data_IF_857492991989
#
_entry.id   IF_857492991989
#
_cell.length_a   1.000
_cell.length_b   1.000
_cell.length_c   1.000
_cell.angle_alpha   90.00
_cell.angle_beta   90.00
_cell.angle_gamma   90.00
#
_symmetry.space_group_name_H-M   'P 1'
#
loop_
_entity.id
_entity.type
_entity.pdbx_description
1 polymer ?
#
# COMPACT_ATOMS: atom_id res chain seq x y z
N UNK A 1 -10.29 -16.57 -1.73
CA UNK A 1 -9.55 -15.46 -1.29
C UNK A 1 -8.66 -14.90 -2.40
N UNK A 2 -8.67 -13.55 -2.11
CA UNK A 2 -7.98 -12.86 -3.09
C UNK A 2 -6.64 -12.03 -2.63
N UNK A 3 -5.30 -12.21 -3.47
CA UNK A 3 -4.06 -11.96 -2.75
C UNK A 3 -4.24 -10.43 -2.04
N UNK A 4 -3.61 -10.12 -1.04
CA UNK A 4 -3.17 -8.89 -0.68
C UNK A 4 -2.00 -8.64 -0.57
N UNK A 5 -1.47 -7.27 -0.66
CA UNK A 5 0.14 -6.99 -0.37
C UNK A 5 -0.18 -5.65 0.54
N UNK A 6 0.47 -6.18 1.92
CA UNK A 6 0.74 -4.48 2.67
C UNK A 6 1.73 -4.04 2.30
N UNK A 7 2.00 -2.53 2.42
CA UNK A 7 3.31 -1.53 1.89
C UNK A 7 3.09 -1.15 3.62
N UNK A 8 4.23 -0.94 4.24
CA UNK A 8 4.86 -0.01 5.39
C UNK A 8 5.44 1.07 4.90
N UNK A 9 5.64 2.27 4.53
CA UNK A 9 6.45 3.26 4.08
C UNK A 9 5.94 4.62 4.54
N UNK A 10 7.29 5.46 4.03
CA UNK A 10 6.81 6.74 5.00
C UNK A 10 6.61 7.61 4.07
N UNK A 11 6.12 6.90 2.70
CA UNK A 11 5.94 7.52 1.08
C UNK A 11 4.70 7.15 0.66
N UNK A 12 3.42 7.08 1.12
CA UNK A 12 2.22 6.48 0.93
C UNK A 12 1.52 6.83 -0.33
N UNK A 13 2.36 8.75 -0.94
CA UNK A 13 1.66 8.97 -2.07
C UNK A 13 2.38 8.15 -3.44
N UNK A 14 3.73 7.49 -3.28
CA UNK A 14 4.41 6.83 -4.21
C UNK A 14 3.42 5.55 -5.08
N UNK A 15 2.58 5.08 -4.10
CA UNK A 15 1.82 3.51 -4.65
C UNK A 15 0.80 4.41 -5.08
N UNK A 16 -0.22 3.16 -5.87
CA UNK A 16 0.61 1.95 -6.33
C UNK A 16 1.61 2.30 -7.39
N UNK A 17 2.02 3.51 -7.71
CA UNK A 17 3.33 3.83 -8.49
C UNK A 17 3.26 2.76 -9.87
N UNK A 18 4.35 2.08 -9.87
CA UNK A 18 4.55 1.24 -11.23
C UNK A 18 3.60 -0.33 -10.89
N UNK A 19 3.30 -0.52 -9.78
CA UNK A 19 2.05 -1.70 -9.58
C UNK A 19 0.96 -1.27 -10.11
N UNK A 20 0.26 -0.06 -10.63
CA UNK A 20 -0.94 0.73 -10.77
C UNK A 20 -0.67 0.16 -12.74
N UNK A 21 0.42 -0.33 -13.26
CA UNK A 21 0.10 -0.42 -14.99
C UNK A 21 0.31 -1.90 -15.91
N UNK A 22 0.07 -2.04 -16.90
CA UNK A 22 0.52 -3.05 -17.22
C UNK A 22 -0.56 -3.79 -16.51
N UNK A 23 -0.42 -5.66 -16.83
CA UNK A 23 -1.01 -6.71 -16.33
C UNK A 23 -1.53 -6.70 -14.57
N UNK A 24 -0.80 -5.67 -13.92
CA UNK A 24 -1.00 -6.12 -12.56
C UNK A 24 -1.69 -4.82 -11.73
N UNK A 25 -1.54 -3.42 -12.92
CA UNK A 25 -2.41 -2.54 -12.56
C UNK A 25 -4.29 -3.15 -13.46
N UNK A 26 -3.95 -3.59 -14.21
CA UNK A 26 -5.77 -4.08 -14.63
C UNK A 26 -6.30 -5.39 -13.82
N UNK A 27 -5.06 -6.49 -12.97
CA UNK A 27 -5.84 -7.18 -12.26
C UNK A 27 -5.96 -6.16 -10.66
N UNK A 28 -5.41 -5.56 -10.32
CA UNK A 28 -5.81 -4.38 -9.59
C UNK A 28 -7.06 -4.03 -9.19
N UNK A 29 -7.47 -2.92 -10.74
CA UNK A 29 -8.40 -2.58 -10.88
C UNK A 29 -9.70 -3.44 -11.25
N UNK A 30 -9.37 -4.29 -11.37
CA UNK A 30 -10.36 -5.90 -11.56
C UNK A 30 -10.81 -6.56 -10.19
N UNK A 31 -10.04 -6.01 -9.05
CA UNK A 31 -9.91 -6.46 -7.61
C UNK A 31 -9.55 -8.19 -7.77
N UNK A 32 -8.93 -8.41 -8.71
CA UNK A 32 -7.86 -9.76 -8.42
C UNK A 32 -7.29 -9.97 -7.52
N UNK A 33 -6.31 -8.69 -6.96
CA UNK A 33 -5.64 -8.61 -5.77
C UNK A 33 -5.34 -7.50 -5.12
N UNK A 34 -5.49 -6.94 -4.22
CA UNK A 34 -5.76 -5.61 -3.48
C UNK A 34 -4.23 -5.23 -2.86
N UNK A 35 -3.92 -3.83 -2.59
CA UNK A 35 -2.70 -2.98 -1.70
C UNK A 35 -3.17 -2.21 -0.80
N UNK A 36 -2.57 -2.69 0.24
CA UNK A 36 -2.77 -1.52 1.60
C UNK A 36 -1.85 -0.96 1.76
N UNK A 37 -1.67 0.52 2.06
CA UNK A 37 -0.46 1.47 2.45
C UNK A 37 -0.72 1.92 3.43
N UNK A 38 0.49 1.54 4.11
CA UNK A 38 0.27 2.30 5.30
C UNK A 38 1.30 3.57 5.82
N UNK A 39 0.69 4.53 6.28
CA UNK A 39 2.55 5.69 6.51
C UNK A 39 2.86 5.19 7.95
N UNK A 40 3.96 4.77 8.15
CA UNK A 40 4.96 5.00 8.78
C UNK A 40 5.31 5.91 10.14
N UNK A 41 4.92 7.04 9.54
CA UNK A 41 4.59 7.91 10.31
C UNK A 41 3.38 8.24 11.30
N UNK A 42 2.46 7.52 11.24
CA UNK A 42 1.51 7.39 12.00
C UNK A 42 1.33 6.65 12.95
N UNK A 43 2.85 5.88 13.14
CA UNK A 43 3.39 4.60 14.34
C UNK A 43 3.79 5.10 14.89
N UNK A 44 5.20 5.87 14.88
CA UNK A 44 6.35 7.02 14.91
C UNK A 44 5.79 7.70 16.29
N UNK A 45 4.90 8.82 15.61
CA UNK A 45 4.62 9.20 16.43
C UNK A 45 3.50 9.25 18.24
N UNK A 46 3.17 7.45 18.37
CA UNK A 46 2.69 7.45 19.25
C UNK A 46 3.58 6.77 20.12
N UNK A 47 4.80 6.53 19.63
CA UNK A 47 6.31 6.10 21.02
C UNK A 47 6.64 7.24 21.06
N UNK A 48 6.37 8.69 20.98
CA UNK A 48 7.42 10.04 21.34
C UNK A 48 6.27 10.45 22.46
N UNK A 49 5.40 9.86 23.15
CA UNK A 49 4.08 10.71 23.88
C UNK A 49 3.70 8.57 24.72
N UNK A 50 4.27 8.27 24.71
CA UNK A 50 4.67 7.32 26.21
C UNK A 50 6.22 7.35 26.90
#
# INVERSE_FOLDING_TARGET
MTWSADVLTLYPEMFPGPLGKSLSGKALKKGIWSLNIYDLKEYGLVLINL
#
